data_IF_806000887241
#
_entry.id   IF_806000887241
#
_cell.length_a   1.000
_cell.length_b   1.000
_cell.length_c   1.000
_cell.angle_alpha   90.00
_cell.angle_beta   90.00
_cell.angle_gamma   90.00
#
_symmetry.space_group_name_H-M   'P 1'
#
loop_
_entity.id
_entity.type
_entity.pdbx_description
1 polymer ?
#
# COMPACT_ATOMS: atom_id res chain seq x y z
N UNK A 1 12.97 -6.33 -4.53
CA UNK A 1 12.87 -7.67 -3.80
C UNK A 1 13.46 -6.79 -2.83
N UNK A 2 14.63 -6.19 -2.54
CA UNK A 2 15.73 -5.66 -1.70
C UNK A 2 14.85 -4.06 -1.06
N UNK A 3 14.88 -3.75 -2.10
CA UNK A 3 13.94 -2.26 -1.79
C UNK A 3 12.08 -2.66 -1.22
N UNK A 4 11.91 -3.44 -1.94
CA UNK A 4 10.57 -3.67 -1.01
C UNK A 4 10.55 -4.38 0.40
N UNK A 5 11.62 -4.79 0.81
CA UNK A 5 11.97 -5.28 2.10
C UNK A 5 12.26 -4.34 3.07
N UNK A 6 13.15 -3.73 2.45
CA UNK A 6 13.81 -2.47 3.49
C UNK A 6 12.43 -1.59 3.49
N UNK A 7 11.47 -1.53 2.31
CA UNK A 7 10.21 -0.72 2.49
C UNK A 7 9.10 -1.03 3.47
N UNK A 8 8.83 -2.33 3.75
CA UNK A 8 7.96 -3.24 5.16
C UNK A 8 8.32 -2.77 6.13
N UNK A 9 10.54 -3.29 6.09
CA UNK A 9 10.98 -2.66 7.62
C UNK A 9 11.02 -1.59 7.98
N UNK A 10 10.55 -0.57 7.05
CA UNK A 10 10.90 0.88 7.46
C UNK A 10 9.20 1.59 8.04
N UNK A 11 8.22 0.77 6.94
CA UNK A 11 6.98 1.11 7.63
C UNK A 11 6.62 0.46 8.87
N UNK A 12 6.98 -0.89 9.52
CA UNK A 12 6.74 -1.10 10.15
C UNK A 12 7.67 -0.62 11.26
N UNK A 13 8.87 -0.29 11.65
CA UNK A 13 9.81 0.63 12.35
C UNK A 13 8.78 1.93 12.53
N UNK A 14 7.84 2.65 11.28
CA UNK A 14 7.30 3.87 11.64
C UNK A 14 6.12 3.59 12.52
N UNK A 15 5.66 2.12 12.50
CA UNK A 15 4.36 1.96 13.01
C UNK A 15 5.07 1.42 14.52
N UNK A 16 5.88 0.83 14.79
CA UNK A 16 6.56 0.66 16.18
C UNK A 16 6.56 2.25 17.04
N UNK A 17 7.07 2.94 15.72
CA UNK A 17 7.56 4.47 16.82
C UNK A 17 5.98 5.15 16.74
N UNK A 18 5.23 5.02 16.11
CA UNK A 18 4.26 5.99 16.23
C UNK A 18 3.44 5.26 17.24
N UNK A 19 3.08 4.22 17.69
CA UNK A 19 2.90 3.22 18.72
C UNK A 19 3.14 3.55 20.29
N UNK A 20 4.59 3.95 20.11
CA UNK A 20 5.16 4.19 21.08
C UNK A 20 4.71 5.56 21.22
N UNK A 21 4.85 6.76 21.07
CA UNK A 21 4.55 7.83 20.70
C UNK A 21 2.73 7.98 21.52
N UNK A 22 1.69 7.63 20.67
CA UNK A 22 0.65 7.05 20.98
C UNK A 22 0.18 6.64 22.64
N UNK A 23 1.17 6.01 23.06
CA UNK A 23 1.33 5.40 24.60
C UNK A 23 1.71 6.49 25.26
N UNK A 24 2.96 7.35 24.98
CA UNK A 24 3.77 8.44 25.40
C UNK A 24 2.22 9.45 25.64
N UNK A 25 2.00 9.63 25.08
CA UNK A 25 0.57 10.98 24.87
C UNK A 25 -0.81 10.39 25.65
N UNK A 26 -1.00 8.94 26.02
CA UNK A 26 -2.11 8.31 26.44
C UNK A 26 -3.26 8.79 25.43
N UNK A 27 -3.13 8.24 24.12
CA UNK A 27 -4.17 7.98 22.99
C UNK A 27 -4.55 7.30 22.31
N UNK A 28 -5.61 7.22 22.51
CA UNK A 28 -6.14 5.81 22.02
C UNK A 28 -6.91 6.19 20.57
N UNK A 29 -7.09 7.43 19.88
CA UNK A 29 -7.88 8.00 19.50
C UNK A 29 -7.57 7.28 17.72
N UNK A 30 -6.31 7.01 17.39
CA UNK A 30 -5.25 6.26 16.12
C UNK A 30 -6.38 5.01 15.60
N UNK A 31 -5.71 4.32 17.33
CA UNK A 31 -6.02 2.99 17.59
C UNK A 31 -7.66 2.60 16.82
N UNK A 32 -8.24 3.73 17.58
CA UNK A 32 -9.85 3.27 17.98
C UNK A 32 -10.74 3.40 15.88
N UNK A 33 -9.88 4.60 15.49
CA UNK A 33 -10.37 4.93 14.25
C UNK A 33 -9.89 3.52 13.28
N UNK A 34 -8.79 3.29 13.01
CA UNK A 34 -7.97 2.20 12.71
C UNK A 34 -9.01 1.33 12.60
N UNK A 35 -9.23 0.61 14.00
CA UNK A 35 -10.19 -0.93 14.11
C UNK A 35 -11.36 -0.29 13.43
N UNK A 36 -11.91 0.87 13.82
CA UNK A 36 -13.47 1.06 13.06
C UNK A 36 -13.21 1.37 11.68
N UNK A 37 -12.40 1.22 10.82
CA UNK A 37 -12.26 2.36 9.07
C UNK A 37 -11.09 1.28 8.41
N UNK A 38 -10.40 0.95 8.92
CA UNK A 38 -9.26 0.05 8.31
C UNK A 38 -9.72 -0.76 6.84
N UNK A 39 -10.81 -1.90 7.12
CA UNK A 39 -11.25 -1.89 5.87
C UNK A 39 -11.41 -1.42 4.77
N UNK A 40 -12.87 0.04 5.29
CA UNK A 40 -12.98 0.89 4.63
C UNK A 40 -11.89 1.60 3.56
N UNK A 41 -10.69 1.93 4.48
CA UNK A 41 -9.52 2.34 3.83
C UNK A 41 -9.28 2.03 2.93
N UNK A 42 -8.61 0.62 3.39
CA UNK A 42 -7.84 -0.03 2.26
C UNK A 42 -8.86 -0.98 0.67
N UNK A 43 -10.03 -1.03 1.02
CA UNK A 43 -11.10 -0.82 0.06
C UNK A 43 -10.93 0.19 -0.90
N UNK A 44 -10.87 1.56 -0.20
CA UNK A 44 -10.77 2.53 -0.97
C UNK A 44 -9.45 3.14 -1.53
N UNK A 45 -8.31 2.38 -0.83
CA UNK A 45 -7.11 2.60 -1.73
C UNK A 45 -7.31 1.78 -2.60
N UNK A 46 -7.61 0.35 -2.56
CA UNK A 46 -7.81 -0.41 -4.07
C UNK A 46 -8.46 0.33 -5.06
N UNK A 47 -9.64 0.81 -4.74
CA UNK A 47 -10.39 1.57 -6.10
C UNK A 47 -9.41 2.50 -6.62
N UNK A 48 -8.76 3.28 -5.66
CA UNK A 48 -8.23 4.47 -6.38
C UNK A 48 -6.90 4.12 -7.01
N UNK A 49 -6.15 2.89 -6.92
CA UNK A 49 -5.10 2.28 -7.17
C UNK A 49 -5.78 1.76 -8.36
N UNK A 50 -6.46 1.03 -8.64
CA UNK A 50 -7.23 0.14 -9.90
C UNK A 50 -7.74 1.06 -10.75
N UNK A 51 -8.35 2.02 -10.32
CA UNK A 51 -8.79 3.56 -11.28
C UNK A 51 -7.29 4.44 -11.87
N UNK A 52 -5.82 4.23 -11.22
CA UNK A 52 -4.71 4.90 -11.68
C UNK A 52 -4.16 4.19 -12.50
N UNK A 53 -4.67 2.67 -12.05
CA UNK A 53 -3.59 1.65 -13.01
C UNK A 53 -4.48 1.66 -14.21
N UNK A 54 -5.88 1.52 -14.17
CA UNK A 54 -6.67 1.80 -15.20
C UNK A 54 -6.17 2.84 -16.36
N UNK A 55 -6.31 3.64 -16.00
CA UNK A 55 -5.73 5.09 -16.93
C UNK A 55 -4.52 5.06 -17.27
N UNK A 56 -3.47 4.48 -16.52
CA UNK A 56 -2.11 4.53 -17.05
C UNK A 56 -1.63 3.42 -17.94
N UNK A 57 -2.43 2.09 -17.75
CA UNK A 57 -2.27 0.90 -18.74
C UNK A 57 -2.87 1.49 -20.01
N UNK A 58 -3.75 2.21 -20.44
CA UNK A 58 -4.60 2.77 -21.47
C UNK A 58 -3.61 3.73 -22.25
N UNK A 59 -2.77 4.55 -21.31
CA UNK A 59 -1.52 5.56 -21.80
C UNK A 59 -0.64 5.06 -22.65
N UNK A 60 -0.20 3.75 -21.66
CA UNK A 60 0.63 3.32 -22.54
C UNK A 60 0.93 1.95 -23.19
N UNK A 61 -0.64 1.53 -23.38
CA UNK A 61 -0.97 1.05 -24.59
C UNK A 61 -1.00 1.92 -25.74
N UNK A 62 -1.63 3.24 -25.55
CA UNK A 62 -1.16 4.47 -27.26
C UNK A 62 -0.29 4.33 -27.19
N UNK A 63 1.01 4.53 -26.53
CA UNK A 63 2.51 4.47 -26.62
C UNK A 63 2.90 3.74 -27.26
N UNK A 64 2.65 2.05 -26.75
CA UNK A 64 3.33 1.15 -27.47
C UNK A 64 2.85 0.69 -28.86
N UNK A 65 1.59 1.51 -29.38
CA UNK A 65 0.76 1.63 -30.59
C UNK A 65 1.52 2.49 -31.49
N UNK A 66 2.22 3.27 -31.31
CA UNK A 66 2.71 4.15 -32.04
C UNK A 66 4.38 3.92 -32.21
N UNK A 67 5.07 3.52 -30.95
CA UNK A 67 6.56 3.76 -30.56
C UNK A 67 6.43 1.79 -30.14
N UNK A 68 6.73 1.06 -31.07
CA UNK A 68 7.24 -0.24 -30.97
C UNK A 68 8.22 -0.82 -30.12
N UNK A 69 9.14 0.28 -30.37
CA UNK A 69 10.44 -0.16 -30.17
C UNK A 69 10.47 -0.10 -27.92
N UNK A 70 9.74 0.54 -27.87
CA UNK A 70 9.69 0.73 -26.25
C UNK A 70 9.33 -0.45 -24.98
N UNK A 71 10.03 -1.03 -24.26
CA UNK A 71 8.85 -1.99 -23.50
C UNK A 71 8.88 -1.33 -22.10
N UNK A 72 7.82 -0.95 -21.70
CA UNK A 72 7.16 -1.49 -20.93
C UNK A 72 6.58 -2.50 -20.23
N UNK A 73 7.55 -3.47 -20.61
CA UNK A 73 7.47 -4.88 -19.58
C UNK A 73 6.95 -5.02 -17.83
N UNK A 74 8.60 -4.26 -17.90
CA UNK A 74 8.34 -3.75 -16.57
C UNK A 74 7.83 -2.94 -15.25
N UNK A 75 7.05 -1.92 -16.30
CA UNK A 75 6.30 -1.05 -15.50
C UNK A 75 5.06 -1.90 -15.20
N UNK A 76 4.50 -2.61 -16.23
CA UNK A 76 2.79 -3.86 -16.55
C UNK A 76 3.30 -4.18 -15.20
N UNK A 77 4.55 -5.05 -15.10
CA UNK A 77 4.34 -6.27 -14.06
C UNK A 77 4.52 -5.22 -12.90
N UNK A 78 5.14 -3.83 -12.21
CA UNK A 78 4.86 -3.49 -10.91
C UNK A 78 3.66 -2.97 -11.09
N UNK A 79 3.27 -2.71 -11.88
CA UNK A 79 1.72 -2.30 -11.81
C UNK A 79 0.65 -3.18 -11.20
N UNK A 80 0.90 -4.58 -12.44
CA UNK A 80 -0.11 -5.71 -11.32
C UNK A 80 0.37 -6.55 -10.22
N UNK A 81 1.80 -6.35 -9.42
CA UNK A 81 2.18 -6.18 -8.46
C UNK A 81 1.72 -5.67 -6.93
N UNK A 82 1.53 -4.28 -7.69
CA UNK A 82 0.83 -3.16 -6.80
C UNK A 82 -0.55 -4.11 -6.41
N UNK A 83 -1.59 -4.09 -7.10
CA UNK A 83 -2.92 -4.70 -7.22
C UNK A 83 -2.83 -5.91 -6.19
N UNK A 84 -1.77 -7.01 -6.63
CA UNK A 84 -1.73 -7.83 -5.77
C UNK A 84 -1.37 -8.15 -4.15
N UNK A 85 -0.46 -6.42 -4.43
CA UNK A 85 -0.24 -6.40 -2.73
C UNK A 85 -1.05 -5.84 -1.73
N UNK A 86 -2.11 -4.77 -2.44
CA UNK A 86 -3.23 -4.28 -2.14
C UNK A 86 -4.41 -5.47 -1.70
N UNK A 87 -4.44 -6.40 -2.51
CA UNK A 87 -5.26 -7.60 -2.21
C UNK A 87 -5.29 -8.05 -0.52
N UNK A 88 -3.54 -8.43 -0.79
CA UNK A 88 -3.29 -9.53 0.02
C UNK A 88 -2.90 -8.61 1.31
N UNK A 89 -2.88 -7.32 1.53
CA UNK A 89 -3.58 -6.33 3.04
C UNK A 89 -4.41 -6.61 3.07
N UNK A 90 -5.63 -6.57 2.28
CA UNK A 90 -6.71 -6.03 2.76
C UNK A 90 -7.32 -8.04 3.58
N UNK A 91 -6.70 -8.98 2.66
CA UNK A 91 -6.51 -10.53 3.31
C UNK A 91 -6.28 -10.25 5.09
N UNK A 92 -5.25 -9.58 4.85
CA UNK A 92 -4.30 -9.52 6.34
C UNK A 92 -5.12 -9.07 7.18
N UNK A 93 -5.90 -7.16 6.84
CA UNK A 93 -6.72 -6.81 7.74
C UNK A 93 -7.86 -7.53 8.16
N UNK A 94 -8.53 -8.27 7.55
CA UNK A 94 -9.67 -9.10 7.73
C UNK A 94 -9.32 -10.48 8.70
N UNK A 95 -8.31 -10.65 8.73
CA UNK A 95 -7.69 -11.66 9.94
C UNK A 95 -7.57 -11.15 11.16
N UNK A 96 -6.91 -9.87 10.84
CA UNK A 96 -6.77 -8.97 12.47
C UNK A 96 -7.40 -8.79 12.62
N UNK A 97 -9.24 -8.18 11.90
CA UNK A 97 -9.98 -8.58 12.87
C UNK A 97 -10.72 -9.43 13.16
N UNK A 98 -11.20 -10.51 12.57
CA UNK A 98 -11.53 -12.06 12.90
C UNK A 98 -10.47 -12.35 14.44
N UNK A 99 -9.05 -12.22 14.49
CA UNK A 99 -8.61 -12.64 15.70
C UNK A 99 -8.49 -11.29 17.10
N UNK A 100 -8.83 -10.16 16.68
CA UNK A 100 -9.34 -9.36 17.81
C UNK A 100 -10.59 -9.59 18.35
N UNK A 101 -11.62 -10.08 17.69
CA UNK A 101 -12.96 -10.23 18.11
C UNK A 101 -13.06 -11.29 18.90
N UNK A 102 -11.63 -12.41 18.35
CA UNK A 102 -11.75 -13.63 18.87
C UNK A 102 -11.34 -14.08 20.18
N UNK A 103 -12.13 -15.14 20.81
CA UNK A 103 -11.00 -15.20 22.36
C UNK A 103 -10.19 -15.39 22.59
N UNK A 104 -9.42 -15.71 22.12
CA UNK A 104 -8.14 -16.11 22.25
C UNK A 104 -6.89 -14.67 22.78
N UNK A 105 -6.65 -15.44 24.08
CA UNK A 105 -5.63 -14.35 25.15
C UNK A 105 -4.71 -15.04 24.93
N UNK A 106 -3.74 -13.77 23.94
CA UNK A 106 -2.21 -13.89 24.50
C UNK A 106 -1.76 -12.68 25.18
N UNK A 107 -0.70 -12.78 25.44
CA UNK A 107 -0.02 -11.43 26.17
C UNK A 107 0.52 -10.43 25.04
N UNK A 108 -0.18 -9.17 25.22
CA UNK A 108 0.15 -8.21 24.56
C UNK A 108 -0.99 -7.98 23.40
N UNK A 109 -2.18 -8.82 23.15
CA UNK A 109 -2.68 -8.82 22.03
C UNK A 109 -3.28 -7.61 21.35
N UNK A 110 -3.89 -6.88 21.88
CA UNK A 110 -4.41 -5.58 21.35
C UNK A 110 -2.97 -4.79 21.18
N UNK A 111 -1.82 -4.67 21.52
CA UNK A 111 -0.85 -3.62 21.26
C UNK A 111 0.02 -4.51 20.38
N UNK A 112 -0.16 -6.00 20.01
CA UNK A 112 0.40 -6.34 19.07
C UNK A 112 -0.63 -6.29 17.45
N UNK A 113 -1.72 -6.42 17.61
CA UNK A 113 -2.30 -5.92 16.76
C UNK A 113 -2.79 -4.37 16.21
N UNK A 114 -3.14 -3.66 16.94
CA UNK A 114 -2.86 -2.21 16.76
C UNK A 114 -1.62 -1.89 15.99
N UNK A 115 0.14 -2.73 16.60
CA UNK A 115 1.22 -2.60 15.33
C UNK A 115 0.83 -3.19 14.04
N UNK A 116 0.06 -4.00 13.58
CA UNK A 116 -0.21 -4.70 12.61
C UNK A 116 -1.03 -3.96 11.78
N UNK A 117 -1.91 -3.41 12.44
CA UNK A 117 -3.12 -3.02 11.57
C UNK A 117 -2.32 -1.08 11.36
N UNK A 118 -1.46 -0.62 11.85
CA UNK A 118 -0.96 0.10 11.62
C UNK A 118 0.39 0.25 10.44
N UNK A 119 0.84 -0.95 10.73
CA UNK A 119 1.84 -1.09 9.65
C UNK A 119 0.89 -1.71 7.89
N UNK A 120 -0.22 -2.07 8.06
CA UNK A 120 -1.03 -2.23 7.02
C UNK A 120 -1.46 -1.12 6.39
N UNK A 121 -2.07 -0.22 7.22
CA UNK A 121 -2.88 0.70 6.70
C UNK A 121 -1.89 2.14 6.12
N UNK A 122 -0.34 1.75 6.79
CA UNK A 122 0.78 2.76 6.07
C UNK A 122 1.53 1.98 4.90
N UNK A 123 1.41 0.69 4.74
CA UNK A 123 2.03 0.36 3.78
C UNK A 123 1.14 0.53 2.78
N UNK A 124 -0.41 -0.09 2.64
CA UNK A 124 -0.84 0.63 1.81
C UNK A 124 -1.30 1.79 1.24
N UNK A 125 -0.63 3.30 2.41
CA UNK A 125 -0.57 4.39 1.55
C UNK A 125 0.76 4.32 0.56
N UNK A 126 1.87 3.19 1.23
CA UNK A 126 3.18 3.14 0.32
C UNK A 126 2.68 2.97 -0.86
N UNK A 127 1.88 1.78 -1.33
CA UNK A 127 1.82 1.18 -2.59
C UNK A 127 1.05 2.36 -3.36
N UNK A 128 -0.19 3.26 -2.61
CA UNK A 128 -0.35 4.26 -3.47
C UNK A 128 0.79 5.28 -3.90
N UNK A 129 2.02 5.03 -3.34
CA UNK A 129 2.89 6.54 -3.36
C UNK A 129 3.94 6.03 -4.37
N UNK A 130 4.10 4.34 -4.76
CA UNK A 130 4.76 3.95 -5.61
C UNK A 130 4.01 3.50 -6.76
N UNK A 131 2.79 3.59 -6.74
CA UNK A 131 1.80 3.72 -7.97
C UNK A 131 2.27 5.04 -8.40
N UNK A 132 1.55 6.49 -8.11
CA UNK A 132 2.16 7.34 -8.50
C UNK A 132 3.21 8.12 -9.11
N UNK A 133 4.31 7.40 -8.30
CA UNK A 133 5.34 7.51 -8.80
C UNK A 133 5.51 7.35 -10.11
N UNK A 134 4.86 5.74 -10.64
CA UNK A 134 5.23 5.35 -12.02
C UNK A 134 4.22 6.27 -12.92
N UNK A 135 3.92 6.87 -12.58
CA UNK A 135 3.23 8.25 -13.75
C UNK A 135 4.42 9.06 -14.04
N UNK A 136 5.34 9.61 -13.24
CA UNK A 136 6.57 10.29 -13.45
C UNK A 136 7.37 9.43 -14.35
N UNK A 137 7.48 8.52 -14.10
CA UNK A 137 8.47 7.54 -15.13
C UNK A 137 7.83 7.75 -16.64
N UNK A 138 6.40 7.71 -16.80
CA UNK A 138 6.07 7.38 -18.11
C UNK A 138 6.09 9.10 -18.33
N UNK A 139 5.72 9.91 -17.68
CA UNK A 139 6.01 11.20 -18.30
C UNK A 139 7.61 11.05 -18.89
N UNK A 140 8.64 11.01 -18.17
CA UNK A 140 9.88 11.07 -18.41
C UNK A 140 10.30 10.67 -19.77
N UNK A 141 9.96 9.72 -19.98
CA UNK A 141 10.00 8.37 -21.06
C UNK A 141 9.24 9.16 -22.14
N UNK A 142 8.16 9.76 -22.30
CA UNK A 142 7.55 10.38 -23.72
C UNK A 142 8.56 11.68 -23.93
N UNK A 143 8.96 12.75 -22.61
CA UNK A 143 10.09 14.03 -22.50
C UNK A 143 11.44 13.28 -23.56
N UNK A 144 11.57 11.69 -23.47
CA UNK A 144 13.43 11.64 -24.17
C UNK A 144 12.86 11.13 -25.27
N UNK A 145 11.74 10.65 -25.93
CA UNK A 145 10.93 10.87 -27.30
C UNK A 145 10.93 12.14 -28.12
N UNK A 146 10.46 12.81 -27.31
CA UNK A 146 10.22 14.28 -28.08
C UNK A 146 11.34 15.12 -28.13
N UNK A 147 12.40 14.94 -27.58
CA UNK A 147 13.85 15.73 -27.90
C UNK A 147 14.77 14.85 -28.78
#
# INVERSE_FOLDING_TARGET
MTSDIKNISIVFLISIITIYICYLIESSSLFEYLNNNLLTILLAFLAINTASLGHLAAKIQDIMVIHNHLNFSATIFEMKKSLVEQIILIVLAIIIIIIRESNLNFLLKFEILNIFSLAIFLYGINILWDTGKSVFVIIDEIKKINR
#
